data_IF_530152256572
#
_entry.id   IF_530152256572
#
_cell.length_a   1.000
_cell.length_b   1.000
_cell.length_c   1.000
_cell.angle_alpha   90.00
_cell.angle_beta   90.00
_cell.angle_gamma   90.00
#
_symmetry.space_group_name_H-M   'P 1'
#
loop_
_entity.id
_entity.type
_entity.pdbx_description
1 polymer ?
#
# COMPACT_ATOMS: atom_id res chain seq x y z
N UNK A 1 -3.07 17.18 12.68
CA UNK A 1 -2.12 15.99 12.33
C UNK A 1 -2.91 15.49 10.94
N UNK A 2 -1.47 15.19 9.79
CA UNK A 2 -1.64 15.60 9.11
C UNK A 2 -1.73 13.61 8.60
N UNK A 3 -3.28 13.03 8.37
CA UNK A 3 -3.10 11.44 8.31
C UNK A 3 -2.88 10.58 7.04
N UNK A 4 -0.96 10.27 7.14
CA UNK A 4 -0.62 9.83 6.08
C UNK A 4 -1.42 8.55 5.57
N UNK A 5 -1.35 8.03 4.55
CA UNK A 5 -1.76 6.84 3.87
C UNK A 5 -0.94 6.55 2.55
N UNK A 6 -1.11 5.25 2.84
CA UNK A 6 -0.16 3.99 1.51
C UNK A 6 -1.16 4.39 0.26
N UNK A 7 -0.88 5.25 -0.36
CA UNK A 7 -1.44 5.21 -1.72
C UNK A 7 -1.45 4.03 -2.68
N UNK A 8 -0.45 3.41 -2.25
CA UNK A 8 -0.13 2.68 -3.03
C UNK A 8 -0.76 1.46 -2.52
N UNK A 9 -0.74 1.14 -1.68
CA UNK A 9 -1.68 -0.15 -0.93
C UNK A 9 -3.37 0.12 -1.67
N UNK A 10 -3.80 1.78 -1.49
CA UNK A 10 -5.21 1.89 -1.91
C UNK A 10 -5.23 1.61 -3.39
N UNK A 11 -4.52 2.12 -4.28
CA UNK A 11 -4.76 1.51 -5.65
C UNK A 11 -5.06 -0.02 -5.42
N UNK A 12 -4.22 -0.78 -5.01
CA UNK A 12 -4.21 -2.04 -4.95
C UNK A 12 -5.06 -2.93 -4.44
N UNK A 13 -5.44 -1.99 -3.18
CA UNK A 13 -7.18 -2.55 -3.06
C UNK A 13 -7.83 -1.79 -3.76
N UNK A 14 -8.02 -1.13 -4.38
CA UNK A 14 -9.39 -0.87 -5.50
C UNK A 14 -9.12 -1.71 -6.53
N UNK A 15 -7.97 -2.33 -7.22
CA UNK A 15 -8.02 -2.95 -8.46
C UNK A 15 -8.48 -4.25 -7.83
N UNK A 16 -8.46 -4.68 -6.52
CA UNK A 16 -8.19 -6.15 -5.92
C UNK A 16 -9.72 -6.41 -5.63
N UNK A 17 -10.42 -5.38 -4.62
CA UNK A 17 -11.37 -5.79 -3.79
C UNK A 17 -12.53 -5.26 -4.95
N UNK A 18 -12.38 -4.07 -5.54
CA UNK A 18 -13.60 -3.63 -6.04
C UNK A 18 -13.73 -4.28 -7.88
N UNK A 19 -12.42 -4.94 -8.45
CA UNK A 19 -12.15 -5.15 -9.39
C UNK A 19 -11.88 -4.17 -10.72
N UNK A 20 -11.29 -3.62 -10.46
CA UNK A 20 -11.58 -1.89 -10.85
C UNK A 20 -9.94 -1.87 -11.50
N UNK A 21 -10.41 -2.04 -13.47
CA UNK A 21 -9.05 -1.70 -14.01
C UNK A 21 -8.36 -0.24 -13.71
N UNK A 22 -6.78 -0.19 -13.97
CA UNK A 22 -6.31 0.99 -13.97
C UNK A 22 -7.11 2.34 -14.84
N UNK A 23 -7.29 2.03 -15.35
CA UNK A 23 -7.97 2.74 -16.60
C UNK A 23 -9.43 3.36 -15.58
N UNK A 24 -10.70 2.24 -15.60
CA UNK A 24 -11.36 2.87 -14.54
C UNK A 24 -11.37 3.80 -13.34
N UNK A 25 -10.16 4.00 -12.51
CA UNK A 25 -9.93 4.29 -11.12
C UNK A 25 -9.42 5.45 -12.24
N UNK A 26 -8.71 5.62 -13.13
CA UNK A 26 -7.95 7.11 -14.02
C UNK A 26 -9.43 7.81 -14.26
N UNK A 27 -10.34 7.24 -15.00
CA UNK A 27 -11.69 7.81 -15.47
C UNK A 27 -12.35 8.56 -14.64
N UNK A 28 -12.79 7.53 -13.09
CA UNK A 28 -13.09 8.21 -12.25
C UNK A 28 -12.76 9.26 -11.18
N UNK A 29 -11.25 9.14 -11.01
CA UNK A 29 -10.47 10.11 -10.92
C UNK A 29 -10.04 11.25 -11.31
N UNK A 30 -10.74 11.05 -13.27
CA UNK A 30 -10.47 12.42 -14.17
C UNK A 30 -9.40 12.58 -13.86
N UNK A 31 -8.08 11.15 -14.09
CA UNK A 31 -6.32 11.94 -13.87
C UNK A 31 -6.06 10.90 -15.56
N UNK A 32 -5.17 10.94 -15.67
CA UNK A 32 -4.30 9.96 -16.91
C UNK A 32 -3.97 8.62 -16.13
N UNK A 33 -4.25 7.45 -16.88
CA UNK A 33 -3.35 6.50 -16.44
C UNK A 33 -2.24 6.16 -15.88
N UNK A 34 -1.44 6.64 -16.75
CA UNK A 34 -0.28 6.97 -16.21
C UNK A 34 0.48 7.17 -14.84
N UNK A 35 -0.78 8.26 -14.54
CA UNK A 35 -0.77 8.87 -13.16
C UNK A 35 -0.69 7.90 -11.98
N UNK A 36 -1.86 7.05 -12.17
CA UNK A 36 -2.28 6.13 -10.95
C UNK A 36 -1.26 5.33 -11.28
N UNK A 37 -0.94 4.59 -12.16
CA UNK A 37 1.00 3.85 -12.53
C UNK A 37 1.60 3.87 -11.41
N UNK A 38 2.26 5.14 -11.63
CA UNK A 38 3.32 5.99 -10.95
C UNK A 38 2.56 6.08 -9.19
N UNK A 39 1.58 6.32 -8.80
CA UNK A 39 1.44 6.41 -7.40
C UNK A 39 0.93 4.70 -6.57
N UNK A 40 0.64 3.82 -7.94
CA UNK A 40 0.68 2.27 -7.33
C UNK A 40 1.75 1.60 -7.19
N UNK A 41 3.36 2.26 -7.79
CA UNK A 41 4.17 1.29 -7.85
C UNK A 41 5.16 2.39 -6.85
N UNK A 42 4.16 3.59 -6.14
CA UNK A 42 5.12 4.84 -5.10
C UNK A 42 6.15 5.34 -5.44
N UNK A 43 6.23 5.67 -6.45
CA UNK A 43 6.99 6.43 -7.57
C UNK A 43 6.96 7.74 -7.56
N UNK A 44 5.49 8.27 -7.41
CA UNK A 44 4.73 9.33 -7.06
C UNK A 44 3.44 9.58 -6.07
N UNK A 45 3.89 10.79 -5.27
CA UNK A 45 2.41 10.91 -4.21
C UNK A 45 1.15 11.51 -4.91
N UNK A 46 0.07 11.00 -4.56
CA UNK A 46 -0.83 12.28 -5.83
C UNK A 46 -0.91 13.33 -4.45
N UNK A 47 -1.29 14.20 -5.60
CA UNK A 47 -1.49 15.68 -4.66
C UNK A 47 -2.65 15.97 -4.25
N UNK A 48 -3.30 17.40 -3.33
CA UNK A 48 -4.02 17.42 -2.60
C UNK A 48 -5.38 16.85 -3.23
N UNK A 49 -6.14 17.28 -4.17
CA UNK A 49 -7.20 17.35 -5.19
C UNK A 49 -7.58 15.52 -5.52
N UNK A 50 -6.18 14.62 -5.95
CA UNK A 50 -6.73 13.57 -5.85
C UNK A 50 -6.09 12.76 -4.89
N UNK A 51 -5.95 12.89 -3.25
CA UNK A 51 -6.27 12.29 -2.66
C UNK A 51 -7.63 12.44 -1.81
N UNK A 52 -8.12 13.47 -2.54
CA UNK A 52 -9.63 13.55 -1.83
C UNK A 52 -10.31 12.35 -2.53
N UNK A 53 -10.23 12.81 -3.73
CA UNK A 53 -11.02 11.82 -4.94
C UNK A 53 -10.84 10.09 -4.65
N UNK A 54 -9.51 9.90 -4.74
CA UNK A 54 -9.07 8.68 -4.06
C UNK A 54 -9.77 7.99 -3.35
N UNK A 55 -9.80 9.09 -1.96
CA UNK A 55 -10.70 8.20 -0.61
C UNK A 55 -11.94 8.41 -0.94
N UNK A 56 -12.82 9.71 -1.53
CA UNK A 56 -13.91 9.59 -1.69
C UNK A 56 -14.96 8.10 -2.86
N UNK A 57 -13.88 7.97 -3.57
CA UNK A 57 -13.68 6.77 -4.59
C UNK A 57 -13.58 5.37 -3.93
N UNK A 58 -12.94 5.54 -2.88
CA UNK A 58 -12.45 4.15 -1.87
C UNK A 58 -13.68 4.17 -1.05
N UNK A 59 -15.00 4.85 -0.05
CA UNK A 59 -15.70 4.93 0.48
C UNK A 59 -16.61 4.80 -0.36
N UNK A 60 -17.08 5.45 -1.46
CA UNK A 60 -18.42 5.37 -2.06
C UNK A 60 -18.18 3.78 -2.33
N UNK A 61 -17.23 3.31 -2.87
CA UNK A 61 -17.13 1.73 -3.17
C UNK A 61 -16.76 0.50 -2.19
N UNK A 62 -17.35 1.29 -0.60
CA UNK A 62 -17.12 0.15 0.37
C UNK A 62 -15.89 -0.32 1.07
N UNK A 63 -14.38 0.30 0.71
CA UNK A 63 -13.27 -0.11 0.72
C UNK A 63 -13.13 0.94 2.11
N UNK A 64 -12.51 0.00 3.29
CA UNK A 64 -12.17 0.33 4.45
C UNK A 64 -10.99 0.88 4.43
N UNK A 65 -10.69 2.14 3.76
CA UNK A 65 -9.77 2.77 3.74
C UNK A 65 -8.91 3.06 5.54
N UNK A 66 -8.90 2.88 6.46
CA UNK A 66 -8.44 3.03 7.50
C UNK A 66 -7.16 1.95 7.49
N UNK A 67 -7.58 0.69 6.81
CA UNK A 67 -6.08 -0.38 6.65
C UNK A 67 -5.52 -0.05 5.44
N UNK A 68 -5.03 1.15 5.37
CA UNK A 68 -4.32 1.84 4.81
C UNK A 68 -2.82 3.01 5.10
N UNK A 69 -3.65 3.38 6.33
CA UNK A 69 -3.25 4.61 6.85
C UNK A 69 -1.56 3.77 7.25
N UNK A 70 -0.40 4.96 6.55
CA UNK A 70 1.17 4.95 6.80
C UNK A 70 1.26 5.34 8.54
N UNK A 71 1.75 4.50 9.45
CA UNK A 71 1.86 4.70 10.84
C UNK A 71 1.23 3.69 11.61
N UNK A 72 0.15 3.16 11.15
CA UNK A 72 -0.68 1.94 11.05
C UNK A 72 0.20 0.59 10.85
N UNK A 73 1.23 0.12 11.90
CA UNK A 73 2.33 -0.22 12.18
C UNK A 73 2.41 -1.79 10.88
N UNK A 74 1.62 -1.79 10.06
CA UNK A 74 1.31 -3.18 9.37
C UNK A 74 0.96 -3.65 8.27
N UNK A 75 2.01 -3.76 7.26
CA UNK A 75 0.83 -5.74 7.19
C UNK A 75 0.22 -5.23 5.55
N UNK A 76 0.38 -4.29 4.72
CA UNK A 76 -0.70 -4.79 3.50
C UNK A 76 0.08 -5.81 2.50
N UNK A 77 1.45 -5.95 2.47
CA UNK A 77 1.59 -6.79 1.12
C UNK A 77 1.86 -8.44 1.30
N UNK A 78 1.27 -8.97 2.42
CA UNK A 78 0.62 -10.52 1.84
C UNK A 78 -0.57 -11.04 2.38
N UNK A 79 -1.63 -9.54 2.65
CA UNK A 79 -3.31 -10.12 2.90
C UNK A 79 -3.82 -10.97 1.99
N UNK A 80 -3.32 -11.45 0.88
CA UNK A 80 -3.73 -12.44 -0.17
C UNK A 80 -2.77 -14.18 -0.40
N UNK A 81 -3.55 -14.44 0.88
CA UNK A 81 -2.50 -16.20 0.74
C UNK A 81 -1.35 -16.27 1.61
N UNK A 82 -0.94 -15.26 2.09
CA UNK A 82 0.15 -15.05 3.34
C UNK A 82 -0.61 -14.82 4.83
N UNK A 83 -0.35 -15.78 5.96
CA UNK A 83 -0.32 -15.12 7.07
C UNK A 83 -0.03 -13.67 7.82
N UNK A 84 -1.13 -13.42 8.23
CA UNK A 84 -0.90 -12.08 8.05
C UNK A 84 -0.06 -11.65 9.17
N UNK A 85 1.33 -12.00 9.83
CA UNK A 85 2.48 -12.09 10.38
C UNK A 85 3.56 -11.98 8.96
N UNK A 86 3.14 -12.78 8.33
CA UNK A 86 4.34 -12.51 7.09
C UNK A 86 4.26 -11.38 6.70
N UNK A 87 3.61 -10.40 6.52
CA UNK A 87 3.52 -8.75 5.54
C UNK A 87 3.95 -8.04 6.82
N UNK A 88 3.79 -8.02 7.71
CA UNK A 88 4.08 -7.66 9.12
C UNK A 88 5.49 -7.47 9.00
N UNK A 89 6.22 -8.96 8.53
CA UNK A 89 7.77 -9.18 8.73
C UNK A 89 8.28 -8.06 7.56
N UNK A 90 8.01 -7.98 6.30
CA UNK A 90 8.08 -7.28 5.43
C UNK A 90 7.79 -5.88 5.41
N UNK A 91 7.39 -4.96 6.15
CA UNK A 91 6.96 -4.02 6.32
C UNK A 91 8.24 -3.78 7.12
N UNK A 92 8.19 -4.21 8.39
CA UNK A 92 9.38 -3.93 9.12
C UNK A 92 10.27 -4.06 8.50
N UNK A 93 10.87 -5.22 7.62
CA UNK A 93 12.47 -5.14 6.71
C UNK A 93 12.14 -4.04 6.13
N UNK A 94 11.51 -3.42 5.28
CA UNK A 94 11.29 -2.29 4.54
C UNK A 94 11.84 -0.94 5.21
N UNK A 95 11.37 -0.82 6.29
CA UNK A 95 11.63 0.24 7.24
C UNK A 95 12.94 0.46 7.85
N UNK A 96 13.71 -0.73 8.21
CA UNK A 96 14.65 -1.06 9.01
C UNK A 96 15.80 -0.24 8.18
N UNK A 97 16.68 0.16 9.00
CA UNK A 97 18.18 0.71 8.57
C UNK A 97 18.92 -0.56 7.80
N UNK A 98 19.98 -0.04 7.12
CA UNK A 98 21.08 -0.90 6.75
C UNK A 98 21.78 -2.18 7.62
N UNK A 99 21.87 -1.51 8.84
CA UNK A 99 22.35 -2.44 10.07
C UNK A 99 21.93 -3.44 10.35
N UNK A 100 20.35 -3.45 10.74
CA UNK A 100 19.30 -3.68 10.96
C UNK A 100 18.79 -4.93 10.59
N UNK A 101 18.98 -4.42 9.13
CA UNK A 101 18.66 -5.50 7.65
C UNK A 101 19.57 -6.84 8.08
N UNK A 102 20.94 -6.60 8.24
CA UNK A 102 22.05 -7.44 8.32
C UNK A 102 21.79 -8.44 9.52
N UNK A 103 21.36 -7.49 10.70
CA UNK A 103 21.05 -8.56 11.43
C UNK A 103 19.85 -9.64 11.38
N UNK A 104 18.95 -8.48 10.97
CA UNK A 104 17.90 -9.50 10.39
C UNK A 104 18.20 -10.93 9.80
N UNK A 105 18.56 -10.82 8.28
CA UNK A 105 19.32 -11.64 7.62
C UNK A 105 19.79 -12.75 8.28
N UNK A 106 21.16 -12.33 9.04
CA UNK A 106 21.86 -13.21 9.87
C UNK A 106 21.09 -14.01 11.08
N UNK A 107 20.16 -13.49 11.47
CA UNK A 107 18.80 -14.22 12.65
C UNK A 107 18.14 -15.01 11.73
N UNK A 108 17.67 -14.88 11.04
CA UNK A 108 17.25 -15.80 9.26
C UNK A 108 17.97 -17.50 9.02
N UNK A 109 19.07 -16.75 8.99
CA UNK A 109 20.22 -18.11 8.10
C UNK A 109 20.33 -18.83 9.52
N UNK A 110 19.84 -18.61 11.01
CA UNK A 110 20.39 -19.16 12.29
C UNK A 110 18.93 -20.33 12.10
N UNK A 111 18.33 -19.67 11.92
CA UNK A 111 16.67 -20.81 11.95
C UNK A 111 16.54 -21.66 10.81
N UNK A 112 16.95 -21.56 9.89
CA UNK A 112 16.94 -22.58 9.06
C UNK A 112 18.19 -23.67 8.54
N UNK A 113 19.03 -23.89 9.98
CA UNK A 113 19.68 -25.21 10.42
C UNK A 113 18.73 -25.74 11.53
#
# INVERSE_FOLDING_TARGET
MSQRYDWSAIIRGMKKSLCMSQHDIAVKVNMRQATISHISTGIRKPGIKLKGDLLELARANGMDIRRYQLGSGNAACLRKGASDDLIRLFDLYVRMGKADKIKFLRYAERLNK
#
